data_IF_693717876655
#
_entry.id   IF_693717876655
#
_cell.length_a   1.000
_cell.length_b   1.000
_cell.length_c   1.000
_cell.angle_alpha   90.00
_cell.angle_beta   90.00
_cell.angle_gamma   90.00
#
_symmetry.space_group_name_H-M   'P 1'
#
loop_
_entity.id
_entity.type
_entity.pdbx_description
1 polymer ?
#
# COMPACT_ATOMS: atom_id res chain seq x y z
N UNK A 1 -31.53 33.72 -28.35
CA UNK A 1 -31.36 32.74 -27.64
C UNK A 1 -29.31 32.15 -27.43
N UNK A 2 -29.24 32.48 -26.19
CA UNK A 2 -27.95 32.04 -25.98
C UNK A 2 -27.65 30.59 -26.18
N UNK A 3 -27.27 29.71 -26.64
CA UNK A 3 -25.87 28.52 -26.31
C UNK A 3 -25.07 29.04 -25.84
N UNK A 4 -25.34 28.00 -24.59
CA UNK A 4 -23.95 27.99 -23.38
C UNK A 4 -23.24 26.51 -23.76
N UNK A 5 -21.88 26.76 -23.87
CA UNK A 5 -21.07 25.77 -24.16
C UNK A 5 -20.65 25.42 -23.01
N UNK A 6 -21.02 23.82 -23.15
CA UNK A 6 -20.61 22.78 -21.69
C UNK A 6 -19.08 21.97 -22.00
N UNK A 7 -18.22 23.54 -20.57
CA UNK A 7 -16.74 22.97 -21.21
C UNK A 7 -16.58 22.12 -20.24
N UNK A 8 -15.92 20.90 -21.03
CA UNK A 8 -16.10 19.45 -20.72
C UNK A 8 -14.13 20.03 -19.93
N UNK A 9 -14.64 19.91 -18.54
CA UNK A 9 -13.38 20.41 -17.98
C UNK A 9 -13.17 20.15 -16.44
N UNK A 10 -13.91 18.33 -16.38
CA UNK A 10 -13.99 17.86 -15.02
C UNK A 10 -12.71 16.66 -15.13
N UNK A 11 -12.44 16.07 -16.29
CA UNK A 11 -11.79 15.07 -16.63
C UNK A 11 -10.10 14.85 -16.16
N UNK A 12 -9.26 16.29 -16.21
CA UNK A 12 -8.19 16.29 -15.89
C UNK A 12 -7.40 16.09 -14.49
N UNK A 13 -8.04 16.62 -14.13
CA UNK A 13 -7.84 16.71 -12.31
C UNK A 13 -7.73 14.99 -11.65
N UNK A 14 -8.90 14.38 -11.93
CA UNK A 14 -9.06 13.04 -11.28
C UNK A 14 -7.56 12.01 -11.77
N UNK A 15 -7.89 12.32 -12.53
CA UNK A 15 -6.54 11.48 -13.48
C UNK A 15 -5.28 11.58 -12.78
N UNK A 16 -4.84 12.64 -12.98
CA UNK A 16 -3.66 13.85 -12.25
C UNK A 16 -3.33 12.84 -10.67
N UNK A 17 -4.57 12.81 -10.18
CA UNK A 17 -4.56 12.37 -8.76
C UNK A 17 -4.44 10.56 -8.44
N UNK A 18 -4.97 10.16 -9.59
CA UNK A 18 -4.88 8.68 -9.78
C UNK A 18 -3.23 8.57 -10.55
N UNK A 19 -2.34 9.16 -11.39
CA UNK A 19 -1.13 9.10 -11.47
C UNK A 19 -0.22 9.37 -9.85
N UNK A 20 -0.63 10.09 -9.58
CA UNK A 20 0.03 10.81 -7.81
C UNK A 20 0.13 9.83 -7.09
N UNK A 21 -1.19 9.01 -6.68
CA UNK A 21 -1.30 8.56 -5.83
C UNK A 21 -0.32 7.30 -5.81
N UNK A 22 0.45 6.57 -6.40
CA UNK A 22 1.06 5.52 -6.27
C UNK A 22 2.50 6.11 -6.13
N UNK A 23 2.70 6.97 -6.34
CA UNK A 23 3.94 7.76 -6.04
C UNK A 23 4.05 8.22 -4.77
N UNK A 24 2.41 8.74 -4.19
CA UNK A 24 2.63 9.13 -3.19
C UNK A 24 2.69 8.54 -1.71
N UNK A 25 1.95 7.59 -2.48
CA UNK A 25 2.71 5.76 -1.39
C UNK A 25 3.95 5.22 -1.44
N UNK A 26 4.99 5.34 -2.13
CA UNK A 26 6.61 5.60 -1.90
C UNK A 26 6.76 6.30 -0.70
N UNK A 27 6.45 7.82 -1.06
CA UNK A 27 7.00 8.40 -0.68
C UNK A 27 6.59 8.76 1.31
N UNK A 28 5.11 8.33 1.20
CA UNK A 28 5.18 7.78 2.68
C UNK A 28 5.47 6.22 3.20
N UNK A 29 5.75 5.31 2.74
CA UNK A 29 6.58 4.30 2.76
C UNK A 29 8.20 4.75 3.38
N UNK A 30 8.93 5.60 2.07
CA UNK A 30 10.07 5.96 2.68
C UNK A 30 10.23 6.90 3.85
N UNK A 31 8.81 7.60 4.04
CA UNK A 31 9.41 8.41 5.44
C UNK A 31 9.00 7.87 6.82
N UNK A 32 8.27 6.32 6.54
CA UNK A 32 8.03 5.40 7.60
C UNK A 32 9.40 4.85 8.01
N UNK A 33 9.55 4.74 6.99
CA UNK A 33 11.04 3.66 7.11
C UNK A 33 11.98 4.26 7.84
N UNK A 34 12.26 5.32 7.35
CA UNK A 34 13.14 6.68 8.18
C UNK A 34 13.31 6.89 9.46
N UNK A 35 12.17 6.96 9.83
CA UNK A 35 11.37 7.20 11.56
C UNK A 35 12.25 5.72 12.30
N UNK A 36 12.08 4.65 11.70
CA UNK A 36 12.54 3.56 12.26
C UNK A 36 13.93 3.34 11.84
N UNK A 37 14.85 4.39 11.26
CA UNK A 37 16.46 3.84 10.67
C UNK A 37 16.54 3.34 9.47
N UNK A 38 15.72 2.74 8.67
CA UNK A 38 15.81 2.27 7.67
C UNK A 38 15.71 2.94 6.59
N UNK A 39 16.51 2.20 5.10
CA UNK A 39 16.17 2.78 3.76
C UNK A 39 15.25 1.65 3.24
N UNK A 40 14.76 2.17 1.95
CA UNK A 40 13.86 1.39 1.31
C UNK A 40 14.95 0.57 0.51
N UNK A 41 15.92 0.92 0.11
CA UNK A 41 16.72 -0.09 -0.65
C UNK A 41 16.86 -1.23 0.27
N UNK A 42 17.15 -2.84 -0.21
CA UNK A 42 17.07 -3.56 0.78
C UNK A 42 15.14 -4.37 1.58
N UNK A 43 15.30 -3.71 1.94
CA UNK A 43 13.45 -3.78 2.54
C UNK A 43 12.45 -4.45 1.79
N UNK A 44 11.70 -5.39 2.12
CA UNK A 44 10.61 -6.58 2.05
C UNK A 44 9.85 -5.86 2.27
N UNK A 45 9.25 -5.50 1.04
CA UNK A 45 7.80 -4.99 0.90
C UNK A 45 6.81 -5.64 0.44
N UNK A 46 5.64 -5.80 1.43
CA UNK A 46 4.55 -6.44 1.35
C UNK A 46 3.44 -5.61 0.88
N UNK A 47 2.53 -6.02 -0.62
CA UNK A 47 1.72 -4.91 -1.33
C UNK A 47 0.31 -5.49 -1.07
N UNK A 48 -0.48 -4.95 -0.43
CA UNK A 48 -1.53 -5.90 -0.13
C UNK A 48 -2.71 -4.76 -1.21
N UNK A 49 -2.99 -5.92 -1.89
CA UNK A 49 -4.18 -5.70 -3.15
C UNK A 49 -3.28 -4.80 -4.88
N UNK A 50 -3.42 -5.85 -5.54
CA UNK A 50 -3.47 -5.30 -7.04
C UNK A 50 -4.13 -4.77 -7.60
N UNK A 51 -5.40 -5.41 -7.69
CA UNK A 51 -6.45 -4.93 -8.36
C UNK A 51 -6.86 -3.59 -8.58
N UNK A 52 -7.40 -2.75 -9.91
CA UNK A 52 -8.26 -1.61 -9.86
C UNK A 52 -9.22 -1.59 -8.68
N UNK A 53 -10.31 -2.52 -8.14
CA UNK A 53 -11.18 -2.44 -7.59
C UNK A 53 -11.49 -3.51 -6.71
N UNK A 54 -11.74 -3.13 -5.32
CA UNK A 54 -11.92 -3.74 -4.25
C UNK A 54 -12.96 -5.06 -4.83
N UNK A 55 -12.98 -6.44 -4.24
CA UNK A 55 -13.19 -7.56 -4.55
C UNK A 55 -13.29 -8.07 -5.86
N UNK A 56 -12.35 -7.65 -7.03
CA UNK A 56 -12.47 -7.35 -7.96
C UNK A 56 -10.84 -8.16 -8.39
N UNK A 57 -11.30 -8.89 -9.61
CA UNK A 57 -9.78 -9.85 -10.55
C UNK A 57 -9.71 -8.19 -11.70
N UNK A 58 -9.89 -7.17 -11.97
CA UNK A 58 -9.61 -6.57 -12.89
C UNK A 58 -8.13 -5.73 -12.42
N UNK A 59 -7.10 -5.77 -13.39
CA UNK A 59 -5.71 -5.58 -13.24
C UNK A 59 -5.74 -4.50 -14.03
N UNK A 60 -6.76 -4.08 -14.95
CA UNK A 60 -6.44 -3.11 -16.18
C UNK A 60 -6.62 -2.26 -15.63
N UNK A 61 -5.03 -1.39 -15.45
CA UNK A 61 -4.80 -0.13 -15.20
C UNK A 61 -4.70 0.23 -13.98
N UNK A 62 -4.08 -0.98 -13.06
CA UNK A 62 -4.39 -0.69 -11.51
C UNK A 62 -2.82 0.27 -11.43
N UNK A 63 -3.66 1.21 -10.32
CA UNK A 63 -2.67 2.00 -9.55
C UNK A 63 -0.75 0.93 -8.78
N UNK A 64 -1.71 0.04 -8.67
CA UNK A 64 -0.59 -0.85 -7.97
C UNK A 64 0.69 -1.30 -8.78
N UNK A 65 0.34 -1.48 -10.32
CA UNK A 65 1.33 -1.84 -10.81
C UNK A 65 2.41 -0.47 -10.69
N UNK A 66 1.71 0.64 -10.82
CA UNK A 66 3.04 1.86 -10.84
C UNK A 66 3.88 1.81 -9.23
N UNK A 67 3.31 1.49 -8.52
CA UNK A 67 3.93 1.20 -6.97
C UNK A 67 4.80 0.23 -7.08
N UNK A 68 4.38 -1.02 -7.38
CA UNK A 68 5.60 -1.80 -7.30
C UNK A 68 6.73 -1.61 -8.03
N UNK A 69 6.50 -1.18 -9.41
CA UNK A 69 7.73 -1.21 -10.17
C UNK A 69 8.71 0.20 -9.61
N UNK A 70 7.81 1.49 -8.98
CA UNK A 70 8.57 2.23 -8.37
C UNK A 70 9.37 1.67 -6.99
N UNK A 71 8.91 0.68 -6.29
CA UNK A 71 9.27 -0.08 -4.94
C UNK A 71 10.67 -0.62 -5.76
N UNK A 72 9.86 -1.56 -6.47
CA UNK A 72 11.59 -2.24 -7.06
C UNK A 72 12.79 -1.19 -8.03
N UNK A 73 12.21 -0.26 -8.57
CA UNK A 73 13.60 0.72 -9.04
C UNK A 73 14.16 1.35 -7.50
N UNK A 74 13.47 1.39 -6.52
CA UNK A 74 14.07 1.76 -5.51
C UNK A 74 15.08 0.77 -4.55
N UNK A 75 15.45 -0.19 -5.20
CA UNK A 75 15.98 -1.54 -4.47
C UNK A 75 14.87 -2.38 -3.45
N UNK A 76 13.51 -2.01 -3.42
CA UNK A 76 12.94 -3.05 -2.44
C UNK A 76 12.82 -4.24 -3.05
N UNK A 77 12.81 -5.15 -2.03
CA UNK A 77 12.10 -6.59 -2.42
C UNK A 77 10.78 -6.90 -2.26
N UNK A 78 9.85 -6.73 -3.47
CA UNK A 78 8.41 -7.04 -3.32
C UNK A 78 7.67 -7.98 -3.69
N UNK A 79 6.86 -8.39 -2.16
CA UNK A 79 6.35 -9.39 -2.79
C UNK A 79 4.36 -8.28 -2.60
N UNK A 80 3.67 -9.34 -3.59
CA UNK A 80 2.32 -8.73 -3.80
C UNK A 80 1.20 -9.75 -3.26
N UNK A 81 0.04 -9.08 -2.36
CA UNK A 81 -0.83 -10.01 -2.02
C UNK A 81 -2.05 -9.50 -2.52
N UNK A 82 -3.08 -10.70 -3.29
CA UNK A 82 -4.50 -10.01 -3.93
C UNK A 82 -4.97 -11.70 -4.29
N UNK A 83 -5.69 -11.83 -3.58
CA UNK A 83 -6.96 -13.16 -3.42
C UNK A 83 -7.25 -12.84 -4.93
N UNK A 84 -8.10 -12.30 -5.05
CA UNK A 84 -8.69 -12.06 -6.57
C UNK A 84 -7.95 -12.41 -7.78
N UNK A 85 -6.50 -11.78 -8.16
CA UNK A 85 -5.77 -11.48 -9.01
C UNK A 85 -4.82 -12.76 -9.59
N UNK A 86 -5.05 -13.48 -9.77
CA UNK A 86 -4.40 -14.85 -10.88
C UNK A 86 -2.83 -14.70 -11.05
N UNK A 87 -1.68 -15.50 -10.09
CA UNK A 87 -0.57 -15.28 -9.66
C UNK A 87 -0.44 -14.25 -8.22
N UNK A 88 -1.29 -13.96 -7.62
CA UNK A 88 -0.77 -13.10 -6.19
C UNK A 88 -1.72 -13.29 -5.35
N UNK A 89 -2.49 -14.56 -5.52
CA UNK A 89 -2.99 -15.46 -4.29
C UNK A 89 -2.30 -16.04 -3.59
N UNK A 90 -1.23 -16.20 -2.75
CA UNK A 90 -0.46 -16.62 -1.88
C UNK A 90 -0.21 -16.83 -0.46
N UNK A 91 0.21 -17.63 0.06
CA UNK A 91 0.06 -17.71 1.82
C UNK A 91 0.27 -15.96 2.30
N UNK A 92 -1.11 -15.31 2.72
CA UNK A 92 -0.93 -13.97 3.45
C UNK A 92 -0.07 -14.52 4.34
N UNK A 93 -0.25 -14.92 5.34
CA UNK A 93 0.75 -15.29 6.33
C UNK A 93 2.33 -15.68 6.62
N UNK A 94 2.44 -16.64 5.26
CA UNK A 94 3.69 -16.47 5.13
C UNK A 94 4.41 -14.92 4.86
N UNK A 95 3.87 -14.74 3.82
CA UNK A 95 4.27 -13.46 3.13
C UNK A 95 4.16 -12.03 4.29
N UNK A 96 3.04 -12.05 5.54
CA UNK A 96 3.30 -10.91 6.44
C UNK A 96 4.75 -11.79 7.24
N UNK A 97 4.77 -12.58 7.89
CA UNK A 97 6.19 -13.16 8.25
C UNK A 97 7.49 -12.53 7.30
N UNK A 98 7.33 -12.79 6.08
CA UNK A 98 8.65 -12.69 5.40
C UNK A 98 8.99 -11.12 5.37
N UNK A 99 7.94 -10.02 5.26
CA UNK A 99 8.30 -8.81 5.28
C UNK A 99 8.30 -8.29 6.30
N UNK A 100 8.93 -6.61 5.87
CA UNK A 100 9.90 -5.63 6.85
C UNK A 100 8.65 -4.69 6.86
N UNK A 101 8.02 -4.63 5.64
CA UNK A 101 7.45 -3.34 5.65
C UNK A 101 6.11 -3.25 4.86
N UNK A 102 4.62 -2.98 5.06
CA UNK A 102 3.64 -3.55 3.92
C UNK A 102 2.63 -2.12 3.81
N UNK A 103 2.32 -2.15 2.23
CA UNK A 103 1.57 -0.98 2.05
C UNK A 103 0.53 -1.71 1.73
N UNK A 104 -1.22 -1.14 1.92
CA UNK A 104 -2.37 -1.92 1.57
C UNK A 104 -3.10 -0.49 0.83
N UNK A 105 -3.05 -0.71 -0.67
CA UNK A 105 -3.38 -0.50 -2.04
C UNK A 105 -4.85 -0.79 -2.52
N UNK A 106 -5.50 -1.76 -2.41
CA UNK A 106 -6.33 -1.70 -2.24
C UNK A 106 -7.42 -2.61 -0.85
N UNK A 107 -8.37 -2.63 -0.49
CA UNK A 107 -9.11 -2.70 0.49
C UNK A 107 -10.13 -3.77 -0.23
N UNK A 108 -9.68 -5.50 -0.17
CA UNK A 108 -10.49 -6.58 -0.29
C UNK A 108 -11.46 -7.23 1.14
N UNK A 109 -12.13 -7.45 1.15
CA UNK A 109 -12.40 -7.54 2.28
C UNK A 109 -11.79 -8.70 3.45
N UNK A 110 -11.02 -9.04 2.78
CA UNK A 110 -10.16 -10.30 3.63
C UNK A 110 -8.70 -9.67 4.16
N UNK A 111 -8.67 -8.25 3.96
CA UNK A 111 -7.80 -7.77 4.53
C UNK A 111 -8.17 -6.65 5.98
N UNK A 112 -9.36 -6.91 6.23
CA UNK A 112 -10.85 -6.23 7.33
C UNK A 112 -11.32 -7.28 8.21
N UNK A 113 -11.45 -9.10 7.63
CA UNK A 113 -12.00 -9.13 8.18
C UNK A 113 -10.57 -10.62 8.36
N UNK A 114 -9.81 -10.89 8.00
CA UNK A 114 -8.64 -11.00 8.89
C UNK A 114 -7.93 -10.12 9.89
N UNK A 115 -7.48 -10.34 11.09
CA UNK A 115 -7.02 -9.52 12.30
C UNK A 115 -5.33 -9.09 11.56
N UNK A 116 -5.33 -8.97 10.37
CA UNK A 116 -4.42 -8.06 9.56
C UNK A 116 -3.45 -7.04 10.41
N UNK A 117 -4.08 -6.15 10.68
CA UNK A 117 -3.84 -5.18 11.20
C UNK A 117 -3.18 -5.44 12.57
N UNK A 118 -3.69 -6.23 13.02
CA UNK A 118 -3.12 -6.16 14.42
C UNK A 118 -1.87 -7.35 14.12
N UNK A 119 -1.61 -8.55 13.70
CA UNK A 119 -0.56 -9.22 12.78
C UNK A 119 0.38 -8.48 12.52
N UNK A 120 0.31 -7.48 11.90
CA UNK A 120 1.43 -6.26 11.50
C UNK A 120 2.03 -5.77 12.47
N UNK A 121 0.71 -4.92 13.21
CA UNK A 121 1.39 -4.53 14.39
C UNK A 121 1.87 -4.79 15.74
N UNK A 122 1.64 -6.61 15.86
CA UNK A 122 2.55 -7.54 16.73
C UNK A 122 3.75 -7.48 16.43
N UNK A 123 4.45 -7.42 14.90
CA UNK A 123 5.03 -7.64 14.49
C UNK A 123 6.23 -6.37 14.61
N UNK A 124 5.44 -5.43 14.53
CA UNK A 124 6.05 -3.71 14.14
C UNK A 124 6.38 -3.72 13.03
N UNK A 125 5.85 -3.87 12.02
CA UNK A 125 5.92 -4.23 10.76
C UNK A 125 5.30 -2.41 10.53
N UNK A 126 5.87 -1.38 9.68
CA UNK A 126 5.32 -0.45 9.54
C UNK A 126 4.62 -0.39 8.28
N UNK A 127 3.79 -0.07 8.33
CA UNK A 127 1.93 -0.24 7.52
C UNK A 127 1.91 1.33 6.60
N UNK A 128 1.73 1.55 5.46
CA UNK A 128 1.34 2.66 4.70
C UNK A 128 -0.15 2.28 4.16
N UNK A 129 -1.39 2.65 4.95
CA UNK A 129 -2.46 2.70 4.23
C UNK A 129 -3.59 3.96 3.65
N UNK A 130 -2.88 3.63 2.19
CA UNK A 130 -3.89 4.51 1.23
C UNK A 130 -5.07 4.58 1.18
N UNK A 131 -6.04 3.82 1.98
CA UNK A 131 -7.55 3.56 1.84
C UNK A 131 -7.76 3.84 3.02
N UNK A 132 -7.33 4.36 4.18
CA UNK A 132 -7.60 4.85 5.37
C UNK A 132 -9.14 3.26 5.79
N UNK A 133 -8.53 2.06 5.74
CA UNK A 133 -9.37 0.72 6.46
C UNK A 133 -8.67 0.48 7.79
N UNK A 134 -7.63 0.85 8.42
CA UNK A 134 -7.40 0.34 9.16
C UNK A 134 -7.22 2.19 10.33
N UNK A 135 -7.52 1.65 11.08
CA UNK A 135 -7.91 2.88 12.13
C UNK A 135 -6.92 2.68 13.56
N UNK A 136 -5.91 1.64 14.16
CA UNK A 136 -5.44 1.61 14.91
C UNK A 136 -4.16 2.13 14.34
N UNK A 137 -3.80 1.77 12.96
CA UNK A 137 -2.39 2.23 12.16
C UNK A 137 -2.47 3.56 11.95
N UNK A 138 -1.99 3.97 12.46
CA UNK A 138 -1.70 5.91 11.87
C UNK A 138 -0.88 5.55 10.85
N UNK A 139 -0.79 5.70 9.56
CA UNK A 139 0.07 5.82 8.89
C UNK A 139 1.48 5.95 8.48
N UNK A 140 1.67 6.58 10.03
CA UNK A 140 3.38 6.92 10.37
C UNK A 140 3.28 6.23 11.75
N UNK A 141 2.74 5.03 12.61
CA UNK A 141 3.39 4.28 13.62
C UNK A 141 4.35 3.21 13.74
N UNK A 142 5.71 4.03 13.78
CA UNK A 142 6.58 3.61 14.19
C UNK A 142 7.11 2.23 14.76
N UNK A 143 8.36 2.35 14.98
CA UNK A 143 9.20 1.69 15.32
C UNK A 143 9.60 1.85 17.17
N UNK A 144 8.48 1.62 17.43
CA UNK A 144 8.47 2.29 18.67
C UNK A 144 8.32 1.16 19.75
N UNK A 145 8.04 -0.13 19.58
CA UNK A 145 7.74 -1.29 20.19
C UNK A 145 9.58 -1.76 20.63
N UNK A 146 10.66 -1.54 19.73
CA UNK A 146 11.69 -1.81 20.04
C UNK A 146 12.12 -0.95 21.25
N UNK A 147 12.08 0.22 20.96
CA UNK A 147 13.13 1.22 22.28
C UNK A 147 12.98 0.96 23.40
N UNK A 148 11.45 0.84 24.12
CA UNK A 148 10.94 0.58 25.52
C UNK A 148 10.83 -0.86 26.22
N UNK A 149 11.74 -1.78 25.21
CA UNK A 149 12.23 -2.91 25.48
C UNK A 149 13.73 -3.18 25.64
N UNK A 150 14.70 -2.15 25.74
CA UNK A 150 16.14 -1.98 25.99
C UNK A 150 16.20 -1.17 27.30
N UNK A 151 15.20 -0.61 27.90
CA UNK A 151 15.77 0.09 28.95
C UNK A 151 14.82 -0.38 30.34
#
# INVERSE_FOLDING_TARGET
GAGREVPLRVIPAARAVNDGMPLHMVALLEQALAEVGREIAGTRVLVLGYAYLENSDDTRNSPSQVLVRRLRESGAEVAVHDPYVPGYGGDLRSLVEWCDAAVLMVKHDVYTACDLERLLEARSVPVVDGRNAWQRVDAVKLGRARRLAER
#
